data_IF_572329440655
#
_entry.id   IF_572329440655
#
_cell.length_a   1.000
_cell.length_b   1.000
_cell.length_c   1.000
_cell.angle_alpha   90.00
_cell.angle_beta   90.00
_cell.angle_gamma   90.00
#
_symmetry.space_group_name_H-M   'P 1'
#
loop_
_entity.id
_entity.type
_entity.pdbx_description
1 polymer ?
#
# COMPACT_ATOMS: atom_id res chain seq x y z
N UNK A 1 -6.45 22.86 7.09
CA UNK A 1 -5.61 21.81 5.63
C UNK A 1 -7.04 21.56 4.65
N UNK A 2 -6.76 22.37 3.90
CA UNK A 2 -7.56 22.33 2.63
C UNK A 2 -7.10 20.91 1.71
N UNK A 3 -7.63 20.00 0.78
CA UNK A 3 -7.21 19.23 0.41
C UNK A 3 -7.41 19.36 -1.43
N UNK A 4 -6.15 18.48 -1.90
CA UNK A 4 -5.94 18.57 -3.64
C UNK A 4 -6.39 17.22 -4.53
N UNK A 5 -7.26 17.52 -5.35
CA UNK A 5 -7.77 16.42 -5.60
C UNK A 5 -7.11 16.11 -6.84
N UNK A 6 -6.59 15.04 -8.05
CA UNK A 6 -6.60 14.87 -9.25
C UNK A 6 -7.37 15.50 -9.98
N UNK A 7 -7.09 16.46 -10.64
CA UNK A 7 -8.09 17.12 -11.65
C UNK A 7 -8.83 18.10 -11.46
N UNK A 8 -8.58 18.85 -10.12
CA UNK A 8 -9.06 19.75 -9.39
C UNK A 8 -8.77 20.94 -9.43
N UNK A 9 -8.94 22.43 -10.27
CA UNK A 9 -7.96 23.39 -9.92
C UNK A 9 -7.65 24.17 -8.93
N UNK A 10 -9.06 23.73 -8.00
CA UNK A 10 -8.69 24.81 -6.21
C UNK A 10 -8.83 23.61 -5.57
N UNK A 11 -8.15 23.77 -4.04
CA UNK A 11 -8.35 22.80 -3.20
C UNK A 11 -9.58 23.12 -2.56
N UNK A 12 -10.23 21.80 -1.85
CA UNK A 12 -11.78 22.22 -0.90
C UNK A 12 -11.07 21.77 0.40
N UNK A 13 -11.95 22.36 1.49
CA UNK A 13 -12.04 21.80 2.73
C UNK A 13 -13.21 20.77 2.59
N UNK A 14 -12.70 19.48 3.02
CA UNK A 14 -13.79 18.55 3.62
C UNK A 14 -14.54 19.11 5.19
N UNK A 15 -15.68 18.86 5.34
CA UNK A 15 -16.63 19.04 6.24
C UNK A 15 -15.73 18.35 7.81
N UNK A 16 -16.92 18.38 8.59
CA UNK A 16 -15.78 17.90 9.80
C UNK A 16 -16.13 16.95 9.90
N UNK A 17 -17.47 16.01 9.54
CA UNK A 17 -17.86 14.10 8.98
C UNK A 17 -16.91 13.73 8.30
N UNK A 18 -15.99 14.07 7.61
CA UNK A 18 -14.98 13.64 6.51
C UNK A 18 -13.96 12.69 7.86
N UNK A 19 -13.47 13.43 8.56
CA UNK A 19 -12.71 12.81 9.07
C UNK A 19 -12.90 11.80 10.29
N UNK A 20 -13.95 11.33 10.42
CA UNK A 20 -14.70 10.32 10.99
C UNK A 20 -15.70 9.50 10.24
N UNK A 21 -15.20 9.84 8.88
CA UNK A 21 -16.07 8.78 7.54
C UNK A 21 -15.30 7.64 8.06
N UNK A 22 -15.84 6.53 7.42
CA UNK A 22 -15.25 5.15 7.64
C UNK A 22 -15.61 4.27 6.17
N UNK A 23 -14.61 3.72 5.70
CA UNK A 23 -14.65 3.09 4.44
C UNK A 23 -15.52 1.49 5.17
N UNK A 24 -15.92 0.77 4.14
CA UNK A 24 -16.41 -0.52 4.18
C UNK A 24 -15.51 -1.60 3.09
N UNK A 25 -14.77 -2.28 3.14
CA UNK A 25 -14.11 -3.10 2.29
C UNK A 25 -14.43 -4.43 2.60
N UNK A 26 -14.93 -5.71 2.01
CA UNK A 26 -14.83 -6.98 1.94
C UNK A 26 -15.71 -7.11 3.88
N UNK A 27 -16.44 -6.47 4.28
CA UNK A 27 -17.15 -6.40 4.80
C UNK A 27 -16.77 -6.19 6.66
N UNK A 28 -15.56 -5.30 6.31
CA UNK A 28 -14.22 -5.05 7.49
C UNK A 28 -14.68 -3.45 7.15
N UNK A 29 -15.01 -2.84 8.35
CA UNK A 29 -15.10 -1.27 8.59
C UNK A 29 -13.54 -0.98 8.82
N UNK A 30 -13.21 0.17 8.36
CA UNK A 30 -11.75 1.40 8.12
C UNK A 30 -11.92 2.05 8.51
N UNK A 31 -11.20 3.28 9.37
CA UNK A 31 -11.71 4.63 9.84
C UNK A 31 -10.99 5.24 9.08
N UNK A 32 -11.23 6.39 8.74
CA UNK A 32 -10.50 7.35 7.92
C UNK A 32 -8.83 7.49 8.43
N UNK A 33 -7.99 7.49 7.44
CA UNK A 33 -6.38 6.97 7.37
C UNK A 33 -5.78 5.81 8.40
N UNK A 34 -6.66 4.84 8.08
CA UNK A 34 -6.29 3.34 8.29
C UNK A 34 -6.09 3.00 6.62
N UNK A 35 -4.88 1.70 7.07
CA UNK A 35 -4.48 1.20 6.20
C UNK A 35 -4.66 -0.49 6.05
N UNK A 36 -4.50 -1.08 4.90
CA UNK A 36 -4.54 -3.00 4.98
C UNK A 36 -4.36 -3.16 3.69
N UNK A 37 -3.53 -4.35 4.02
CA UNK A 37 -2.88 -5.07 2.27
C UNK A 37 -4.06 -5.98 1.85
N UNK A 38 -4.15 -5.98 1.12
CA UNK A 38 -5.35 -6.62 0.23
C UNK A 38 -4.70 -8.02 -0.26
N UNK A 39 -3.21 -7.55 -0.98
CA UNK A 39 -2.26 -8.38 -1.04
C UNK A 39 -1.16 -8.36 -0.52
N UNK A 40 0.15 -9.05 -0.97
CA UNK A 40 1.86 -9.12 -0.86
C UNK A 40 2.08 -7.40 -1.19
N UNK A 41 1.23 -7.24 -2.90
CA UNK A 41 1.68 -6.32 -3.68
C UNK A 41 0.76 -5.26 -4.01
N UNK A 42 -0.97 -5.23 -2.92
CA UNK A 42 -1.29 -4.35 -3.22
C UNK A 42 -1.72 -3.82 -1.54
N UNK A 43 -1.93 -2.73 -1.37
CA UNK A 43 -1.76 -1.86 -0.20
C UNK A 43 -3.14 -0.59 -0.26
N UNK A 44 -4.33 -0.38 0.51
CA UNK A 44 -5.17 0.34 0.62
C UNK A 44 -5.31 1.47 1.57
N UNK A 45 -5.75 2.20 1.89
CA UNK A 45 -6.09 3.44 2.61
C UNK A 45 -7.22 3.70 2.72
N UNK A 46 -8.33 3.75 3.75
CA UNK A 46 -9.33 4.74 4.09
C UNK A 46 -8.82 6.26 4.29
N UNK A 47 -9.34 6.99 3.17
CA UNK A 47 -8.93 8.43 3.24
C UNK A 47 -10.90 8.94 2.99
N UNK A 48 -10.88 9.40 4.12
CA UNK A 48 -12.11 10.43 4.15
C UNK A 48 -13.38 9.54 3.69
N UNK A 49 -13.72 8.56 3.99
CA UNK A 49 -14.52 7.16 3.73
C UNK A 49 -14.89 7.02 2.28
N UNK A 50 -13.80 7.58 1.34
CA UNK A 50 -12.79 6.84 -0.21
C UNK A 50 -12.07 5.89 0.05
N UNK A 51 -12.17 4.65 -0.37
CA UNK A 51 -10.48 3.48 -0.17
C UNK A 51 -9.47 4.10 -1.64
N UNK A 52 -8.43 4.16 -1.30
CA UNK A 52 -7.75 4.44 -2.30
C UNK A 52 -6.80 3.08 -2.54
N UNK A 53 -6.46 2.50 -3.53
CA UNK A 53 -5.90 1.81 -3.13
C UNK A 53 -4.28 1.75 -4.20
N UNK A 54 -3.33 1.08 -3.90
CA UNK A 54 -2.13 1.48 -4.66
C UNK A 54 -1.51 -0.44 -4.48
N UNK A 55 -0.69 -0.21 -5.89
CA UNK A 55 -0.29 -1.46 -6.64
C UNK A 55 1.50 -0.95 -6.27
N UNK A 56 2.26 -1.47 -5.30
CA UNK A 56 3.40 -1.49 -5.22
C UNK A 56 3.91 -1.82 -6.39
N UNK A 57 4.90 -1.24 -7.19
CA UNK A 57 5.54 -1.72 -8.08
C UNK A 57 7.25 -1.71 -7.57
N UNK A 58 7.36 -2.85 -8.22
CA UNK A 58 8.87 -3.55 -7.60
C UNK A 58 9.51 -2.96 -8.56
N UNK A 59 11.51 -2.71 -7.66
CA UNK A 59 12.21 -2.43 -8.40
C UNK A 59 12.71 -3.09 -9.37
N UNK A 60 13.68 -2.40 -10.55
CA UNK A 60 14.34 -3.18 -11.42
C UNK A 60 15.21 -3.56 -11.11
N UNK A 61 15.64 -5.02 -10.94
CA UNK A 61 16.51 -5.61 -10.74
C UNK A 61 17.98 -6.06 -11.73
N UNK A 62 18.83 -5.97 -11.39
CA UNK A 62 19.94 -6.32 -12.76
C UNK A 62 20.64 -7.48 -12.77
N UNK A 63 20.34 -8.30 -11.90
CA UNK A 63 20.29 -10.01 -12.00
C UNK A 63 19.56 -10.66 -12.55
N UNK A 64 20.40 -11.78 -13.23
CA UNK A 64 19.90 -13.17 -14.77
C UNK A 64 18.80 -13.52 -13.57
N UNK A 65 19.04 -13.97 -12.28
CA UNK A 65 18.46 -15.19 -11.50
C UNK A 65 17.60 -14.20 -10.38
N UNK A 66 15.87 -14.27 -10.63
CA UNK A 66 15.79 -13.70 -9.07
C UNK A 66 14.87 -14.84 -8.56
N UNK A 67 14.25 -14.73 -7.89
CA UNK A 67 13.54 -15.47 -6.88
C UNK A 67 12.61 -14.52 -6.28
N UNK A 68 11.32 -15.18 -5.52
CA UNK A 68 10.37 -14.41 -5.19
C UNK A 68 9.78 -14.97 -3.77
N UNK A 69 10.19 -14.87 -2.71
CA UNK A 69 9.96 -15.22 -1.34
C UNK A 69 8.82 -15.25 -1.48
N UNK A 70 7.66 -16.38 -0.64
CA UNK A 70 6.72 -16.74 -0.26
C UNK A 70 6.05 -15.81 0.83
N UNK A 71 5.30 -14.79 0.75
CA UNK A 71 4.96 -13.75 1.34
C UNK A 71 5.52 -12.49 1.14
N UNK A 72 6.32 -12.08 0.03
CA UNK A 72 6.82 -11.29 -0.42
C UNK A 72 6.64 -10.80 -1.71
N UNK A 73 5.78 -9.31 -2.08
CA UNK A 73 5.42 -9.01 -3.12
C UNK A 73 6.76 -9.08 -4.14
N UNK A 74 7.80 -8.29 -4.01
CA UNK A 74 9.33 -8.23 -4.52
C UNK A 74 9.94 -8.86 -4.93
N UNK A 75 10.72 -9.42 -6.13
CA UNK A 75 11.51 -10.51 -6.26
C UNK A 75 13.26 -9.93 -5.50
N UNK A 76 14.18 -10.84 -5.39
CA UNK A 76 15.04 -10.63 -5.10
C UNK A 76 16.00 -11.17 -6.02
N UNK A 77 17.57 -11.01 -5.88
CA UNK A 77 18.64 -11.56 -6.42
C UNK A 77 18.89 -12.56 -5.94
N UNK A 78 18.93 -14.05 -6.43
CA UNK A 78 19.28 -15.72 -5.54
C UNK A 78 20.55 -15.09 -5.14
N UNK A 79 21.65 -14.03 -5.54
CA UNK A 79 22.86 -14.25 -4.84
C UNK A 79 22.20 -13.22 -3.11
N UNK A 80 22.02 -12.76 -3.02
CA UNK A 80 21.35 -11.87 -2.27
C UNK A 80 20.16 -13.04 -0.83
N UNK A 81 19.88 -13.67 -1.31
CA UNK A 81 18.85 -15.44 -0.46
C UNK A 81 20.20 -15.27 0.64
N UNK A 82 21.67 -15.94 0.15
CA UNK A 82 22.65 -16.29 0.98
C UNK A 82 22.79 -15.31 2.40
N UNK A 83 22.70 -14.28 2.31
CA UNK A 83 22.80 -13.46 3.00
C UNK A 83 21.15 -12.96 4.46
N UNK A 84 20.00 -13.28 4.00
CA UNK A 84 18.91 -13.99 4.55
C UNK A 84 18.82 -15.28 5.62
N UNK A 85 19.61 -16.01 5.06
CA UNK A 85 19.06 -17.27 5.63
C UNK A 85 20.60 -17.87 6.77
N UNK A 86 21.32 -16.85 6.48
CA UNK A 86 22.40 -16.79 7.80
C UNK A 86 22.02 -15.50 9.02
N UNK A 87 21.11 -15.31 9.05
CA UNK A 87 20.13 -14.80 9.82
C UNK A 87 19.17 -15.32 10.95
N UNK A 88 18.78 -16.42 10.53
CA UNK A 88 17.85 -17.64 11.44
C UNK A 88 19.08 -18.47 12.30
N UNK A 89 19.89 -17.98 12.94
CA UNK A 89 20.97 -18.63 13.57
C UNK A 89 20.86 -17.72 15.51
#
# INVERSE_FOLDING_TARGET
NPILKKGQCCPFCLPPTAAVAVCIFNYVQYRSGEHWNVSECHSCQCLFGTIVCHQHKCPSLACVHTVTLSGHCCPICRDQLHFIIDQSE
#
